data_IF_845316081955
#
_entry.id   IF_845316081955
#
_cell.length_a   1.000
_cell.length_b   1.000
_cell.length_c   1.000
_cell.angle_alpha   90.00
_cell.angle_beta   90.00
_cell.angle_gamma   90.00
#
_symmetry.space_group_name_H-M   'P 1'
#
loop_
_entity.id
_entity.type
_entity.pdbx_description
1 polymer ?
#
# COMPACT_ATOMS: atom_id res chain seq x y z
N UNK A 1 11.55 0.44 -21.46
CA UNK A 1 10.58 0.24 -20.21
C UNK A 1 10.48 1.56 -19.52
N UNK A 2 9.02 2.59 -19.91
CA UNK A 2 8.84 3.84 -19.35
C UNK A 2 8.06 3.62 -18.14
N UNK A 3 8.49 3.42 -17.03
CA UNK A 3 7.51 3.38 -15.91
C UNK A 3 8.45 4.27 -15.22
N UNK A 4 7.07 5.70 -14.88
CA UNK A 4 7.14 5.56 -13.72
C UNK A 4 6.12 6.89 -13.79
N UNK A 5 4.60 6.52 -14.25
CA UNK A 5 3.61 6.85 -13.43
C UNK A 5 2.28 5.97 -12.85
N UNK A 6 3.18 5.14 -12.18
CA UNK A 6 2.68 3.79 -11.99
C UNK A 6 2.26 4.34 -10.09
N UNK A 7 1.00 4.40 -9.37
CA UNK A 7 0.93 4.32 -7.84
C UNK A 7 1.89 3.03 -7.38
N UNK A 8 2.56 3.05 -6.39
CA UNK A 8 3.35 2.16 -6.19
C UNK A 8 2.85 2.10 -4.82
N UNK A 9 2.64 0.58 -4.30
CA UNK A 9 2.01 0.31 -2.68
C UNK A 9 4.13 -0.73 -2.04
N UNK A 10 3.99 0.34 -1.07
CA UNK A 10 4.68 -0.34 -0.73
C UNK A 10 4.57 -1.22 0.45
N UNK A 11 4.50 -2.43 0.94
CA UNK A 11 4.48 -2.99 1.96
C UNK A 11 5.27 -3.76 2.55
N UNK A 12 5.20 -3.78 4.49
CA UNK A 12 6.12 -3.80 4.65
C UNK A 12 5.78 -4.65 6.16
N UNK A 13 6.71 -5.74 6.10
CA UNK A 13 6.67 -6.99 6.97
C UNK A 13 7.82 -7.49 7.50
N UNK A 14 7.46 -7.34 9.07
CA UNK A 14 8.62 -8.42 10.02
C UNK A 14 8.27 -9.82 9.73
N UNK A 15 9.11 -10.52 9.02
CA UNK A 15 8.93 -12.06 9.04
C UNK A 15 9.91 -12.18 10.37
N UNK A 16 9.15 -12.75 11.13
CA UNK A 16 9.84 -14.04 12.19
C UNK A 16 10.62 -15.28 11.90
N UNK A 17 11.73 -15.22 11.97
CA UNK A 17 12.89 -16.32 11.72
C UNK A 17 12.91 -16.99 12.49
N UNK A 18 12.45 -18.18 12.69
CA UNK A 18 12.91 -19.51 13.42
C UNK A 18 14.03 -19.94 13.53
N UNK A 19 15.51 -20.13 14.24
CA UNK A 19 16.53 -20.70 14.32
C UNK A 19 16.30 -22.20 14.25
N UNK A 20 16.31 -22.59 13.41
CA UNK A 20 16.10 -23.87 13.67
C UNK A 20 17.64 -24.96 14.66
N UNK A 21 18.48 -24.04 14.76
CA UNK A 21 19.72 -24.36 15.37
C UNK A 21 20.87 -23.24 16.20
N UNK A 22 20.34 -22.33 17.14
CA UNK A 22 20.56 -22.00 18.30
C UNK A 22 19.37 -21.19 19.11
N UNK A 23 19.73 -20.99 20.44
CA UNK A 23 18.50 -20.88 20.95
C UNK A 23 18.69 -19.06 21.40
N UNK A 24 19.10 -18.63 21.07
CA UNK A 24 19.73 -17.38 21.17
C UNK A 24 19.70 -15.50 20.54
N UNK A 25 19.17 -15.82 18.85
CA UNK A 25 18.60 -14.97 18.15
C UNK A 25 17.44 -14.84 16.90
N UNK A 26 17.16 -14.26 17.28
CA UNK A 26 15.73 -14.18 16.32
C UNK A 26 16.00 -13.29 15.63
N UNK A 27 16.84 -13.19 14.23
CA UNK A 27 16.78 -12.48 13.09
C UNK A 27 15.51 -11.96 12.78
N UNK A 28 14.32 -11.04 13.63
CA UNK A 28 13.59 -10.27 12.64
C UNK A 28 13.80 -9.35 11.87
N UNK A 29 14.79 -9.68 10.71
CA UNK A 29 15.09 -8.51 9.49
C UNK A 29 13.80 -8.25 9.27
N UNK A 30 13.31 -6.68 9.02
CA UNK A 30 12.36 -6.48 8.07
C UNK A 30 12.70 -6.48 6.55
N UNK A 31 11.46 -6.72 5.63
CA UNK A 31 11.51 -6.94 4.95
C UNK A 31 10.09 -6.02 4.01
N UNK A 32 10.94 -5.01 3.27
CA UNK A 32 10.22 -4.28 2.33
C UNK A 32 9.86 -4.67 0.66
N UNK A 33 8.48 -4.61 0.31
CA UNK A 33 8.21 -5.13 -0.71
C UNK A 33 7.45 -3.09 -1.82
N UNK A 34 8.24 -3.10 -3.16
CA UNK A 34 7.47 -2.56 -3.71
C UNK A 34 6.59 -3.28 -4.86
N UNK A 35 5.49 -2.66 -5.16
CA UNK A 35 4.05 -3.18 -5.69
C UNK A 35 3.76 -2.15 -6.52
N UNK A 36 3.31 -2.30 -7.46
CA UNK A 36 2.49 -1.43 -8.69
C UNK A 36 0.98 -2.26 -9.15
N UNK A 37 0.44 -1.16 -10.45
CA UNK A 37 -0.20 -2.14 -11.18
C UNK A 37 -0.12 -1.39 -12.62
N UNK A 38 -0.20 -2.14 -13.09
CA UNK A 38 0.26 -2.10 -14.69
C UNK A 38 -0.91 -1.36 -15.38
N UNK A 39 -1.61 -1.44 -16.84
CA UNK A 39 -2.42 -0.95 -17.85
C UNK A 39 -3.39 -1.88 -17.91
N UNK A 40 -3.08 -3.35 -17.40
CA UNK A 40 -4.04 -4.57 -17.83
C UNK A 40 -4.56 -5.11 -16.24
N UNK A 41 -4.37 -3.76 -15.28
CA UNK A 41 -4.96 -3.78 -14.06
C UNK A 41 -4.11 -5.13 -13.23
N UNK A 42 -2.90 -5.28 -13.52
CA UNK A 42 -2.68 -6.83 -12.83
C UNK A 42 -1.13 -6.67 -11.94
N UNK A 43 -0.94 -6.98 -10.49
CA UNK A 43 -0.08 -6.76 -9.60
C UNK A 43 1.44 -7.21 -10.66
N UNK A 44 2.56 -5.70 -10.28
CA UNK A 44 3.45 -5.80 -11.01
C UNK A 44 4.39 -5.75 -9.71
N UNK A 45 5.98 -6.76 -8.96
CA UNK A 45 6.82 -6.56 -8.51
C UNK A 45 7.60 -5.31 -8.89
N UNK A 46 7.84 -4.08 -8.45
CA UNK A 46 9.28 -3.26 -8.78
C UNK A 46 10.12 -3.56 -8.06
N UNK A 47 10.25 -4.35 -6.64
CA UNK A 47 11.58 -4.72 -6.51
C UNK A 47 11.48 -4.94 -5.05
N UNK A 48 12.58 -5.71 -3.76
CA UNK A 48 12.50 -5.90 -2.57
C UNK A 48 13.19 -5.97 -2.08
N UNK A 49 13.34 -5.29 -0.62
CA UNK A 49 14.59 -5.09 0.05
C UNK A 49 14.56 -5.45 1.49
N UNK A 50 15.99 -6.02 1.75
CA UNK A 50 16.00 -6.49 3.42
C UNK A 50 16.50 -4.92 4.00
N UNK A 51 15.97 -4.97 5.35
CA UNK A 51 16.25 -4.28 6.21
C UNK A 51 16.81 -4.57 7.30
N UNK A 52 17.53 -3.76 7.77
CA UNK A 52 18.53 -4.13 9.16
C UNK A 52 17.49 -3.79 10.00
N UNK A 53 17.13 -2.93 10.48
CA UNK A 53 15.98 -2.37 11.54
C UNK A 53 15.20 -1.55 10.68
N UNK A 54 14.15 -0.84 11.62
CA UNK A 54 12.81 -0.03 11.27
C UNK A 54 13.68 1.55 11.94
N UNK A 55 14.48 2.26 11.24
CA UNK A 55 14.87 3.47 11.60
C UNK A 55 14.85 4.42 9.97
N UNK A 56 15.03 5.38 10.82
CA UNK A 56 14.84 6.51 9.66
C UNK A 56 15.85 6.59 8.75
N UNK A 57 17.19 6.31 9.26
CA UNK A 57 18.63 5.82 8.29
C UNK A 57 18.10 4.77 7.49
N UNK A 58 17.37 3.81 8.27
CA UNK A 58 16.57 2.82 7.14
C UNK A 58 16.08 2.65 6.02
N UNK A 59 15.00 3.60 6.04
CA UNK A 59 14.12 3.73 5.63
C UNK A 59 14.35 4.75 4.34
N UNK A 60 14.92 5.94 4.91
CA UNK A 60 15.73 6.92 3.77
C UNK A 60 16.52 6.19 2.79
N UNK A 61 17.50 5.12 3.18
CA UNK A 61 18.33 4.96 1.96
C UNK A 61 17.40 3.49 1.05
N UNK A 62 16.43 3.23 1.93
CA UNK A 62 15.26 3.01 0.35
C UNK A 62 14.34 3.21 0.11
N UNK A 63 14.25 4.50 0.58
CA UNK A 63 13.72 5.35 -0.89
C UNK A 63 14.68 5.95 -1.65
N UNK A 64 15.79 6.44 -1.10
CA UNK A 64 16.83 6.51 -2.43
C UNK A 64 17.21 5.17 -3.12
N UNK A 65 16.98 4.30 -2.64
CA UNK A 65 17.43 3.17 -3.76
C UNK A 65 16.58 2.87 -4.70
N UNK A 66 15.68 3.54 -4.61
CA UNK A 66 13.88 2.89 -5.01
C UNK A 66 14.79 3.98 -6.32
N UNK A 67 14.54 4.94 -5.97
CA UNK A 67 14.50 6.25 -6.95
C UNK A 67 15.45 6.42 -7.23
N UNK A 68 16.75 5.96 -7.04
CA UNK A 68 18.15 5.66 -8.37
C UNK A 68 17.80 4.45 -9.10
N UNK A 69 16.68 3.07 -8.94
CA UNK A 69 16.61 1.92 -9.91
C UNK A 69 15.55 2.42 -10.29
N UNK A 70 14.55 3.30 -10.39
CA UNK A 70 13.73 3.85 -11.08
C UNK A 70 13.72 4.97 -11.80
N UNK A 71 15.02 5.34 -11.63
CA UNK A 71 15.28 6.69 -12.33
C UNK A 71 14.70 8.22 -12.28
N UNK A 72 13.39 8.18 -11.54
CA UNK A 72 12.10 8.67 -11.52
C UNK A 72 11.37 8.31 -10.39
N UNK A 73 11.30 9.46 -9.51
CA UNK A 73 10.27 9.65 -8.16
C UNK A 73 9.15 8.78 -8.76
N UNK A 74 8.20 7.95 -8.04
CA UNK A 74 6.34 8.37 -7.76
C UNK A 74 5.90 8.87 -7.88
N UNK A 75 4.58 9.29 -8.71
CA UNK A 75 3.71 10.13 -8.13
C UNK A 75 3.28 10.33 -6.89
N UNK A 76 3.14 9.04 -6.64
CA UNK A 76 1.71 8.54 -5.04
C UNK A 76 2.76 7.14 -4.27
N UNK A 77 2.44 6.93 -3.58
CA UNK A 77 3.09 6.03 -2.65
C UNK A 77 1.73 5.79 -1.47
N UNK A 78 1.93 4.52 -1.45
CA UNK A 78 0.96 4.22 -0.23
C UNK A 78 1.70 3.28 0.46
N UNK A 79 1.80 3.38 1.96
CA UNK A 79 2.55 2.41 3.10
C UNK A 79 1.76 2.35 4.27
N UNK A 80 2.34 1.61 5.34
CA UNK A 80 1.42 1.60 6.21
C UNK A 80 2.20 3.01 7.58
N UNK A 81 1.58 2.82 8.31
CA UNK A 81 1.23 4.09 9.72
C UNK A 81 2.27 3.96 10.17
N UNK A 82 3.66 4.02 9.71
CA UNK A 82 4.86 4.23 10.73
C UNK A 82 5.69 5.19 10.22
N UNK A 83 5.83 5.63 11.20
CA UNK A 83 6.55 7.52 11.83
C UNK A 83 7.68 7.72 10.77
N UNK A 84 8.52 6.51 11.11
CA UNK A 84 9.92 6.79 10.51
C UNK A 84 9.84 6.68 9.07
N UNK A 85 9.36 5.98 8.71
CA UNK A 85 8.93 5.73 6.84
C UNK A 85 8.12 6.97 6.67
N UNK A 86 7.31 7.33 7.01
CA UNK A 86 6.58 8.79 7.37
C UNK A 86 7.66 10.16 6.72
N UNK A 87 8.83 10.04 7.54
CA UNK A 87 9.57 10.96 7.60
C UNK A 87 10.48 10.78 6.25
N UNK A 88 11.03 10.02 6.41
CA UNK A 88 12.30 9.36 5.25
C UNK A 88 11.07 9.65 3.67
N UNK A 89 9.64 9.44 3.48
CA UNK A 89 9.20 9.67 2.63
C UNK A 89 8.98 11.15 2.14
N UNK A 90 8.85 11.54 3.66
CA UNK A 90 8.47 13.55 3.24
C UNK A 90 9.99 14.16 3.01
N UNK A 91 11.55 13.68 3.36
CA UNK A 91 12.76 13.71 2.66
C UNK A 91 13.21 13.67 1.74
N UNK A 92 13.12 12.31 1.59
CA UNK A 92 13.62 11.68 -0.01
C UNK A 92 12.55 12.11 -0.95
N UNK A 93 11.70 11.72 -0.76
CA UNK A 93 10.62 12.04 -1.96
C UNK A 93 9.53 13.46 -2.08
N UNK A 94 9.80 14.40 -1.93
CA UNK A 94 9.37 15.04 -1.05
C UNK A 94 7.52 15.55 -2.12
N UNK A 95 8.03 15.16 -3.42
CA UNK A 95 6.68 15.81 -4.50
C UNK A 95 6.08 14.25 -4.50
N UNK A 96 6.01 13.38 -3.97
CA UNK A 96 5.33 12.14 -4.04
C UNK A 96 4.55 12.16 -2.90
N UNK A 97 2.52 11.87 -3.37
CA UNK A 97 1.87 12.22 -2.37
C UNK A 97 1.65 10.75 -1.67
N UNK A 98 2.05 11.01 -0.59
CA UNK A 98 1.93 10.09 0.64
C UNK A 98 0.55 9.60 1.08
N UNK A 99 0.07 7.96 0.95
CA UNK A 99 -1.10 7.73 1.69
C UNK A 99 -1.33 6.66 2.51
N UNK A 100 -1.81 6.02 3.20
CA UNK A 100 -1.89 5.53 4.62
C UNK A 100 -2.63 4.28 3.98
N UNK A 101 -1.87 2.81 3.74
CA UNK A 101 -2.91 1.64 3.50
C UNK A 101 -4.19 1.59 4.52
N UNK A 102 -5.55 1.82 3.29
CA UNK A 102 -6.80 1.53 4.12
C UNK A 102 -6.67 0.21 5.15
N UNK A 103 -6.47 -0.96 4.78
CA UNK A 103 -6.29 -2.07 4.87
C UNK A 103 -5.69 -2.62 6.26
N UNK A 104 -4.57 -1.81 6.20
CA UNK A 104 -3.70 -1.71 7.56
C UNK A 104 -3.67 -0.95 8.71
N UNK A 105 -4.57 0.22 8.10
CA UNK A 105 -5.55 1.23 9.04
C UNK A 105 -6.54 0.41 9.68
N UNK A 106 -7.46 -0.47 8.89
CA UNK A 106 -8.67 -1.28 9.22
C UNK A 106 -8.37 -2.76 10.31
N UNK A 107 -7.55 -3.31 9.93
CA UNK A 107 -6.91 -4.50 10.35
C UNK A 107 -6.71 -3.87 11.92
N UNK A 108 -6.44 -2.80 12.24
CA UNK A 108 -6.03 -2.12 13.77
C UNK A 108 -6.94 -1.77 14.29
N UNK A 109 -8.37 -2.01 13.61
CA UNK A 109 -9.86 -1.13 14.51
C UNK A 109 -9.99 -1.52 15.47
N UNK A 110 -9.90 -3.17 15.63
CA UNK A 110 -10.28 -4.06 16.71
C UNK A 110 -9.35 -3.57 18.12
N UNK A 111 -8.10 -3.30 17.83
CA UNK A 111 -7.28 -3.26 19.17
C UNK A 111 -7.29 -1.89 19.36
N UNK A 112 -7.66 -0.80 18.07
CA UNK A 112 -7.99 0.37 18.83
C UNK A 112 -9.23 0.69 19.39
N UNK A 113 -10.58 0.25 18.88
CA UNK A 113 -11.52 0.78 19.03
C UNK A 113 -12.45 0.04 19.77
N UNK A 114 -12.09 -0.90 19.70
CA UNK A 114 -13.20 -2.03 20.46
C UNK A 114 -13.78 -2.05 22.04
N UNK A 115 -12.11 -1.69 22.58
CA UNK A 115 -12.22 -1.36 24.16
C UNK A 115 -13.08 -0.29 24.70
N UNK A 116 -12.54 1.08 23.36
CA UNK A 116 -13.52 2.29 23.27
C UNK A 116 -14.74 2.37 23.39
N UNK A 117 -15.04 1.97 22.04
CA UNK A 117 -16.83 1.98 21.26
C UNK A 117 -17.25 1.05 22.05
N UNK A 118 -16.95 -0.19 22.71
CA UNK A 118 -17.82 -1.39 22.93
C UNK A 118 -18.73 -1.53 22.10
N UNK A 119 -20.26 -1.58 22.44
CA UNK A 119 -21.45 -1.73 21.16
C UNK A 119 -21.74 -0.83 20.28
N UNK A 120 -21.15 0.39 20.30
CA UNK A 120 -20.53 1.52 19.26
C UNK A 120 -19.60 1.21 18.23
N UNK A 121 -19.10 0.36 18.41
CA UNK A 121 -18.28 -0.77 17.41
C UNK A 121 -18.45 -0.95 16.30
N UNK A 122 -19.66 -1.32 15.65
CA UNK A 122 -20.15 -1.61 14.52
C UNK A 122 -20.47 -0.66 13.71
N UNK A 123 -21.21 -0.15 14.40
CA UNK A 123 -21.94 1.71 14.00
C UNK A 123 -21.00 2.31 13.35
N UNK A 124 -19.84 2.48 14.34
CA UNK A 124 -18.68 3.17 14.15
C UNK A 124 -17.63 2.79 12.94
N UNK A 125 -17.63 1.37 12.95
CA UNK A 125 -17.16 0.82 11.14
C UNK A 125 -17.82 1.30 10.26
N UNK A 126 -19.30 0.77 10.18
CA UNK A 126 -20.22 1.62 8.95
C UNK A 126 -19.82 2.63 8.71
N UNK A 127 -19.95 3.68 9.53
CA UNK A 127 -19.65 5.12 9.78
C UNK A 127 -18.31 5.23 8.95
N UNK A 128 -17.12 4.05 9.57
CA UNK A 128 -15.87 4.87 8.87
C UNK A 128 -16.25 4.73 7.41
N UNK A 129 -16.32 3.72 7.14
CA UNK A 129 -16.60 3.36 5.53
C UNK A 129 -17.64 3.91 4.88
N UNK A 130 -18.39 4.62 5.33
CA UNK A 130 -19.17 5.85 4.54
C UNK A 130 -18.25 7.21 4.57
N UNK A 131 -18.03 7.31 5.62
CA UNK A 131 -17.18 8.54 5.08
C UNK A 131 -15.71 8.33 4.37
N UNK A 132 -15.04 7.39 4.42
CA UNK A 132 -14.03 6.83 3.25
C UNK A 132 -13.91 6.72 2.17
N UNK A 133 -15.34 6.97 2.04
CA UNK A 133 -15.73 6.77 0.57
C UNK A 133 -16.59 8.25 0.10
N UNK A 134 -16.57 9.25 0.98
CA UNK A 134 -16.44 10.70 0.94
C UNK A 134 -15.89 11.08 -0.41
N UNK A 135 -16.50 11.91 -1.01
CA UNK A 135 -15.89 12.94 -2.04
C UNK A 135 -15.57 13.95 -1.92
N UNK A 136 -16.03 14.77 -0.70
CA UNK A 136 -16.47 16.09 -0.54
C UNK A 136 -15.12 16.46 1.11
N UNK A 137 -14.46 17.41 1.05
CA UNK A 137 -13.65 17.71 1.87
C UNK A 137 -14.45 18.41 3.32
N UNK A 138 -14.93 18.87 2.86
CA UNK A 138 -16.06 20.10 3.46
C UNK A 138 -17.18 19.22 4.19
N UNK A 139 -17.82 18.22 3.78
CA UNK A 139 -18.43 17.06 4.02
C UNK A 139 -17.77 16.07 5.44
N UNK A 140 -16.53 16.14 4.58
CA UNK A 140 -15.99 15.21 5.64
C UNK A 140 -15.86 15.74 6.93
N UNK A 141 -14.90 16.98 6.77
CA UNK A 141 -15.16 18.31 7.94
C UNK A 141 -16.02 18.38 8.60
N UNK A 142 -16.65 18.58 8.35
CA UNK A 142 -18.39 18.68 8.94
C UNK A 142 -18.46 17.31 10.15
N UNK A 143 -18.46 16.53 9.41
CA UNK A 143 -19.93 15.20 9.52
C UNK A 143 -18.51 14.26 10.71
N UNK A 144 -16.94 14.35 10.15
CA UNK A 144 -16.30 13.31 11.03
C UNK A 144 -16.08 13.18 12.64
N UNK A 145 -16.87 12.05 13.39
CA UNK A 145 -16.94 12.32 14.78
C UNK A 145 -15.46 12.31 15.56
N UNK A 146 -14.72 11.52 15.55
CA UNK A 146 -13.35 11.29 16.20
C UNK A 146 -12.40 10.61 15.58
N UNK A 147 -11.23 10.27 15.83
CA UNK A 147 -10.22 9.56 15.75
C UNK A 147 -9.46 9.41 14.22
N UNK A 148 -8.09 9.32 14.31
CA UNK A 148 -7.47 9.49 12.60
C UNK A 148 -7.49 10.68 11.98
N UNK A 149 -8.18 11.53 12.89
CA UNK A 149 -8.09 12.93 12.04
C UNK A 149 -7.05 13.90 12.01
N UNK A 150 -6.22 13.84 12.56
CA UNK A 150 -4.53 14.14 12.49
C UNK A 150 -3.82 13.65 11.21
N UNK A 151 -4.44 12.51 10.95
CA UNK A 151 -3.71 11.51 9.80
C UNK A 151 -4.28 11.38 8.42
N UNK A 152 -5.88 12.49 8.50
CA UNK A 152 -7.09 12.63 7.53
C UNK A 152 -6.38 12.44 6.18
N UNK A 153 -5.12 13.65 5.97
CA UNK A 153 -4.69 13.79 4.69
C UNK A 153 -3.88 12.72 4.14
N UNK A 154 -3.47 11.65 4.78
CA UNK A 154 -3.17 10.72 4.42
C UNK A 154 -4.02 9.12 3.51
N UNK A 155 -5.30 9.22 4.83
CA UNK A 155 -6.35 8.45 4.74
C UNK A 155 -7.66 8.79 4.10
N UNK A 156 -8.22 9.58 4.10
CA UNK A 156 -9.44 10.10 3.33
C UNK A 156 -9.44 10.23 2.44
N UNK A 157 -10.33 9.81 0.99
CA UNK A 157 -10.29 9.65 -0.19
C UNK A 157 -10.88 11.04 -0.51
N UNK A 158 -11.23 12.05 0.21
CA UNK A 158 -11.47 13.19 -0.08
C UNK A 158 -10.03 13.98 -0.55
N UNK A 159 -9.23 14.05 0.40
CA UNK A 159 -7.86 14.27 0.30
C UNK A 159 -6.82 13.39 -0.62
N UNK A 160 -7.37 12.62 -1.18
CA UNK A 160 -6.18 11.86 -2.01
C UNK A 160 -6.55 11.90 -3.58
N UNK A 161 -8.15 12.58 -4.05
CA UNK A 161 -8.19 12.68 -5.31
C UNK A 161 -8.00 13.21 -6.37
N UNK A 162 -7.16 14.53 -5.34
CA UNK A 162 -6.30 15.28 -6.39
C UNK A 162 -5.32 14.58 -7.58
N UNK A 163 -5.09 13.26 -6.79
CA UNK A 163 -3.88 12.05 -7.07
C UNK A 163 -3.91 10.95 -7.41
N UNK A 164 -3.31 10.68 -8.41
CA UNK A 164 -3.22 8.99 -9.60
C UNK A 164 -3.20 7.85 -8.56
N UNK A 165 -3.82 7.54 -7.98
CA UNK A 165 -3.38 6.18 -7.09
C UNK A 165 -4.08 4.91 -8.13
N UNK A 166 -4.78 5.19 -9.44
CA UNK A 166 -4.75 3.92 -10.46
C UNK A 166 -5.43 2.83 -9.72
N UNK A 167 -6.44 2.87 -8.48
CA UNK A 167 -7.42 1.83 -7.57
C UNK A 167 -6.34 1.33 -6.74
N UNK A 168 -5.00 1.93 -6.36
CA UNK A 168 -4.60 1.01 -5.68
C UNK A 168 -5.15 1.37 -3.65
N UNK A 169 -5.98 2.08 -3.85
CA UNK A 169 -6.32 2.34 -2.63
C UNK A 169 -7.54 1.23 -2.16
N UNK A 170 -7.82 0.28 -2.58
CA UNK A 170 -9.18 0.14 -1.98
C UNK A 170 -8.72 -1.16 -1.66
N UNK A 171 -9.86 -1.54 -0.59
CA UNK A 171 -9.29 -2.21 0.76
C UNK A 171 -8.75 -3.50 -0.12
N UNK A 172 -10.00 -4.16 -0.75
CA UNK A 172 -10.12 -5.71 -1.28
C UNK A 172 -8.13 -5.93 -2.43
N UNK A 173 -7.66 -4.41 -2.88
CA UNK A 173 -6.62 -4.78 -3.78
C UNK A 173 -5.25 -4.86 -2.60
N UNK A 174 -5.71 -3.79 -1.60
CA UNK A 174 -4.55 -3.88 -0.49
C UNK A 174 -4.49 -5.36 -0.30
N UNK A 175 -5.80 -6.05 0.30
CA UNK A 175 -5.77 -7.33 1.20
C UNK A 175 -5.66 -8.14 -0.41
N UNK A 176 -5.47 -8.11 -1.40
CA UNK A 176 -4.92 -9.16 -2.39
C UNK A 176 -3.67 -9.11 -2.44
N UNK A 177 -2.90 -8.31 -2.30
CA UNK A 177 -1.54 -7.62 -2.63
C UNK A 177 -0.80 -8.57 -0.97
N UNK A 178 -1.73 -8.05 -0.08
CA UNK A 178 -1.25 -8.59 1.20
C UNK A 178 -0.83 -9.99 1.40
N UNK A 179 -2.12 -10.92 1.16
CA UNK A 179 -2.34 -12.15 0.53
C UNK A 179 -1.74 -12.90 0.13
N UNK A 180 -1.33 -12.11 -1.07
CA UNK A 180 -0.15 -12.42 -2.05
C UNK A 180 1.29 -12.81 -1.69
N UNK A 181 1.71 -11.52 -0.96
CA UNK A 181 3.63 -11.51 0.19
C UNK A 181 2.99 -12.59 0.96
N UNK A 182 1.76 -13.05 1.73
CA UNK A 182 1.70 -13.84 2.79
C UNK A 182 2.09 -15.48 2.49
N UNK A 183 1.56 -15.59 1.11
CA UNK A 183 1.89 -17.01 0.63
C UNK A 183 3.62 -17.02 0.49
N UNK A 184 4.31 -16.17 0.50
CA UNK A 184 6.01 -16.35 0.33
C UNK A 184 6.71 -15.66 1.89
N UNK A 185 5.82 -15.33 2.35
CA UNK A 185 6.41 -15.02 3.98
C UNK A 185 5.73 -16.40 4.86
N UNK A 186 6.74 -17.21 5.24
CA UNK A 186 6.08 -18.14 6.03
C UNK A 186 7.48 -18.01 7.65
N UNK A 187 6.76 -17.80 8.37
CA UNK A 187 7.31 -17.77 9.81
C UNK A 187 8.36 -18.39 10.17
N UNK A 188 8.95 -19.63 9.91
CA UNK A 188 9.71 -20.95 9.76
C UNK A 188 10.59 -20.61 8.38
N UNK A 189 10.46 -20.16 7.27
CA UNK A 189 11.41 -19.55 6.25
C UNK A 189 12.71 -19.47 6.74
N UNK A 190 14.16 -20.10 6.43
CA UNK A 190 15.43 -19.15 6.51
C UNK A 190 15.29 -17.98 5.31
N UNK A 191 16.53 -17.11 5.44
CA UNK A 191 16.75 -15.94 4.28
C UNK A 191 16.77 -16.71 3.01
N UNK A 192 17.68 -18.01 3.25
CA UNK A 192 17.73 -18.31 1.67
C UNK A 192 16.69 -19.40 0.66
N UNK A 193 15.55 -19.68 1.73
CA UNK A 193 14.28 -19.81 1.06
C UNK A 193 13.26 -18.61 1.07
N UNK A 194 13.74 -17.50 1.50
CA UNK A 194 12.65 -16.62 1.41
C UNK A 194 13.02 -15.97 -0.43
N UNK A 195 14.07 -15.85 -0.55
CA UNK A 195 14.92 -15.48 -1.67
C UNK A 195 14.26 -16.78 -2.98
N UNK A 196 14.33 -17.74 -2.72
CA UNK A 196 13.45 -18.44 -3.15
C UNK A 196 12.25 -18.27 -3.39
N UNK A 197 11.25 -18.13 -2.37
CA UNK A 197 9.97 -17.62 -2.57
C UNK A 197 10.19 -16.30 -3.82
N UNK A 198 10.49 -15.79 -3.17
CA UNK A 198 10.77 -14.36 -4.28
C UNK A 198 10.90 -14.59 -5.68
N UNK A 199 11.71 -15.64 -5.58
CA UNK A 199 11.93 -16.02 -7.32
C UNK A 199 10.53 -16.98 -7.98
N UNK A 200 10.12 -17.97 -6.82
CA UNK A 200 8.49 -18.31 -7.38
C UNK A 200 8.16 -17.36 -7.78
N UNK A 201 7.66 -16.09 -6.58
CA UNK A 201 6.46 -15.15 -6.63
C UNK A 201 6.69 -14.37 -7.74
N UNK A 202 8.23 -14.21 -8.42
CA UNK A 202 8.17 -13.16 -9.29
C UNK A 202 7.84 -14.60 -11.11
N UNK A 203 8.36 -15.72 -10.90
CA UNK A 203 7.43 -16.92 -11.81
C UNK A 203 6.12 -16.82 -11.84
N UNK A 204 5.86 -16.77 -10.43
CA UNK A 204 4.00 -16.90 -10.90
C UNK A 204 3.04 -15.82 -10.78
N UNK A 205 4.30 -14.54 -11.08
CA UNK A 205 3.34 -13.34 -11.70
C UNK A 205 3.34 -13.24 -12.93
N UNK A 206 4.71 -13.69 -13.68
CA UNK A 206 5.54 -13.77 -15.01
C UNK A 206 4.06 -14.24 -15.91
N UNK A 207 3.91 -16.09 -15.57
CA UNK A 207 2.56 -17.02 -15.70
C UNK A 207 1.43 -16.54 -15.64
N UNK A 208 1.37 -15.65 -14.54
CA UNK A 208 -0.33 -15.24 -14.12
C UNK A 208 -0.28 -14.18 -15.85
N UNK A 209 0.63 -13.00 -15.79
CA UNK A 209 0.91 -12.41 -16.92
C UNK A 209 0.44 -13.24 -17.82
N UNK A 210 0.98 -14.16 -18.48
CA UNK A 210 1.17 -14.49 -19.43
C UNK A 210 -0.36 -15.52 -20.29
N UNK A 211 -1.17 -15.99 -18.87
CA UNK A 211 -2.21 -16.83 -18.64
C UNK A 211 -3.40 -15.77 -19.27
N UNK A 212 -3.17 -14.24 -18.30
CA UNK A 212 -4.24 -13.47 -18.55
C UNK A 212 -4.05 -12.77 -19.61
N UNK A 213 -3.16 -12.39 -20.65
CA UNK A 213 -2.69 -12.04 -21.95
C UNK A 213 -3.36 -13.05 -22.96
N UNK A 214 -3.52 -14.29 -22.17
CA UNK A 214 -4.36 -15.33 -23.72
C UNK A 214 -5.41 -15.11 -23.17
N UNK A 215 -6.11 -15.11 -21.92
CA UNK A 215 -7.38 -15.07 -21.73
C UNK A 215 -8.55 -13.90 -22.43
N UNK A 216 -7.12 -12.61 -22.40
CA UNK A 216 -8.26 -11.09 -23.03
C UNK A 216 -8.06 -11.27 -24.30
N UNK A 217 -6.96 -11.85 -24.77
CA UNK A 217 -7.31 -12.08 -26.39
C UNK A 217 -8.50 -12.95 -26.42
N UNK A 218 -8.55 -14.32 -25.87
CA UNK A 218 -9.88 -15.01 -26.14
C UNK A 218 -10.95 -14.99 -25.90
N UNK A 219 -11.67 -13.94 -24.66
CA UNK A 219 -12.64 -12.93 -24.34
C UNK A 219 -13.13 -11.85 -24.89
N UNK A 220 -11.81 -11.56 -25.34
CA UNK A 220 -12.10 -9.87 -25.70
C UNK A 220 -12.81 -9.34 -24.95
N UNK A 221 -12.89 -7.55 -25.17
CA UNK A 221 -14.19 -6.46 -24.81
C UNK A 221 -14.91 -6.74 -26.09
N UNK A 222 -16.60 -6.89 -25.59
CA UNK A 222 -17.45 -6.55 -26.27
C UNK A 222 -17.51 -5.24 -26.32
N UNK A 223 -18.38 -4.22 -27.09
CA UNK A 223 -18.87 -2.76 -26.82
C UNK A 223 -20.10 -3.46 -26.41
N UNK A 224 -20.82 -3.06 -25.50
CA UNK A 224 -22.25 -2.67 -24.56
C UNK A 224 -23.15 -1.72 -25.38
N UNK A 225 -22.43 -1.13 -25.88
CA UNK A 225 -23.62 -0.17 -26.45
C UNK A 225 -23.06 0.24 -27.96
N UNK A 226 -23.47 0.59 -28.87
CA UNK A 226 -23.79 1.43 -30.25
C UNK A 226 -22.70 2.39 -30.21
N UNK A 227 -22.43 3.09 -29.58
CA UNK A 227 -21.89 4.68 -28.72
C UNK A 227 -20.17 4.59 -29.38
N UNK A 228 -20.38 6.14 -30.08
CA UNK A 228 -18.89 6.63 -30.57
C UNK A 228 -17.81 6.87 -29.54
N UNK A 229 -18.41 6.69 -28.42
CA UNK A 229 -17.07 7.45 -27.16
C UNK A 229 -17.25 5.78 -26.68
N UNK A 230 -17.42 4.83 -26.77
CA UNK A 230 -17.37 3.60 -26.09
C UNK A 230 -16.60 2.68 -27.29
N UNK A 231 -16.71 3.20 -28.54
CA UNK A 231 -15.70 2.35 -29.38
C UNK A 231 -14.41 2.92 -29.86
N UNK A 232 -13.98 4.48 -29.38
CA UNK A 232 -13.13 5.49 -29.16
C UNK A 232 -12.62 4.66 -27.90
N UNK A 233 -13.11 4.69 -26.99
CA UNK A 233 -11.86 3.87 -25.80
C UNK A 233 -11.71 2.92 -26.42
N UNK A 234 -12.58 2.02 -26.57
CA UNK A 234 -12.52 0.13 -26.79
C UNK A 234 -11.18 0.09 -28.14
N UNK A 235 -11.24 1.06 -28.90
CA UNK A 235 -9.90 1.10 -29.92
C UNK A 235 -8.38 1.15 -29.40
N UNK A 236 -8.64 2.36 -28.37
CA UNK A 236 -6.96 2.39 -27.91
C UNK A 236 -7.01 1.59 -26.29
N UNK A 237 -7.97 1.59 -25.54
CA UNK A 237 -7.43 1.05 -23.76
C UNK A 237 -7.16 -0.75 -24.24
N UNK A 238 -6.52 -0.89 -23.25
CA UNK A 238 -6.99 -2.43 -22.48
C UNK A 238 -8.14 -2.89 -21.50
N UNK A 239 -8.48 -4.25 -22.06
CA UNK A 239 -9.57 -4.84 -21.54
C UNK A 239 -10.07 -4.39 -20.23
N UNK A 240 -9.03 -4.21 -19.51
CA UNK A 240 -9.18 -4.01 -17.82
C UNK A 240 -9.43 -2.51 -18.01
N UNK A 241 -9.32 -1.59 -18.53
CA UNK A 241 -9.27 0.16 -18.43
C UNK A 241 -10.41 0.37 -19.00
N UNK A 242 -11.13 -0.58 -20.22
CA UNK A 242 -11.81 -0.50 -21.03
C UNK A 242 -13.53 -0.60 -20.38
N UNK A 243 -12.71 -1.86 -19.85
CA UNK A 243 -13.95 -2.56 -18.57
C UNK A 243 -14.67 -1.43 -17.28
N UNK A 244 -13.35 -1.07 -16.62
CA UNK A 244 -14.08 0.16 -16.01
C UNK A 244 -14.28 1.75 -16.59
N UNK A 245 -14.03 2.07 -17.85
CA UNK A 245 -14.91 3.03 -18.64
C UNK A 245 -16.12 2.40 -18.73
N UNK A 246 -16.83 1.50 -19.23
CA UNK A 246 -17.92 0.85 -19.06
C UNK A 246 -18.81 0.64 -17.91
N UNK A 247 -17.90 0.45 -16.76
CA UNK A 247 -18.58 0.43 -15.72
C UNK A 247 -19.12 1.79 -15.42
N UNK A 248 -18.30 3.03 -15.74
CA UNK A 248 -18.68 4.62 -15.54
C UNK A 248 -19.16 5.00 -16.68
N UNK A 249 -19.51 4.47 -17.95
CA UNK A 249 -20.28 4.49 -18.55
C UNK A 249 -22.15 4.48 -18.76
N UNK A 250 -22.05 3.01 -17.86
CA UNK A 250 -23.36 2.63 -18.10
C UNK A 250 -23.89 3.50 -17.12
N UNK A 251 -23.53 3.69 -15.72
CA UNK A 251 -23.67 4.53 -14.63
C UNK A 251 -24.20 6.01 -15.39
N UNK A 252 -23.50 6.45 -16.48
CA UNK A 252 -23.84 8.23 -16.59
C UNK A 252 -25.35 8.27 -16.89
N UNK A 253 -25.73 7.22 -17.69
CA UNK A 253 -27.43 6.88 -17.48
C UNK A 253 -28.13 7.53 -16.27
N UNK A 254 -28.02 7.06 -15.52
CA UNK A 254 -28.44 7.26 -13.87
C UNK A 254 -28.38 8.78 -13.56
N UNK A 255 -27.70 9.47 -14.12
CA UNK A 255 -27.85 11.33 -13.41
C UNK A 255 -28.41 11.75 -14.96
N UNK A 256 -28.80 12.90 -14.04
CA UNK A 256 -29.83 14.04 -14.61
C UNK A 256 -28.70 15.29 -14.61
N UNK A 257 -29.11 15.93 -15.93
CA UNK A 257 -28.01 16.97 -15.59
C UNK A 257 -28.54 18.18 -16.00
N UNK A 258 -28.54 19.42 -15.09
CA UNK A 258 -29.21 20.52 -14.96
C UNK A 258 -27.81 21.70 -15.67
N UNK A 259 -28.33 22.76 -16.06
CA UNK A 259 -27.22 23.51 -16.55
C UNK A 259 -27.75 25.19 -15.37
N UNK A 260 -26.34 24.64 -14.98
CA UNK A 260 -26.18 26.35 -13.72
C UNK A 260 -25.66 27.71 -14.40
N UNK A 261 -24.76 27.45 -15.25
CA UNK A 261 -24.05 28.77 -15.88
C UNK A 261 -23.59 28.03 -17.12
N UNK A 262 -23.24 29.11 -18.10
CA UNK A 262 -22.52 28.67 -19.49
C UNK A 262 -21.93 27.28 -19.27
N UNK A 263 -20.80 27.76 -18.38
CA UNK A 263 -19.90 26.80 -18.47
C UNK A 263 -19.81 25.84 -17.19
N UNK A 264 -20.97 25.71 -16.23
CA UNK A 264 -20.87 24.82 -15.38
C UNK A 264 -22.25 23.86 -15.26
N UNK A 265 -22.61 22.69 -15.02
CA UNK A 265 -23.21 21.48 -14.87
C UNK A 265 -23.48 20.88 -14.11
N UNK A 266 -24.96 20.86 -13.31
CA UNK A 266 -25.02 20.47 -11.99
C UNK A 266 -25.58 19.10 -12.68
N UNK A 267 -24.92 17.50 -11.92
CA UNK A 267 -25.43 16.59 -12.16
C UNK A 267 -25.68 16.03 -10.61
N UNK A 268 -26.54 15.13 -11.05
CA UNK A 268 -27.22 14.52 -9.43
C UNK A 268 -28.07 13.21 -10.17
N UNK A 269 -27.98 12.17 -9.02
CA UNK A 269 -28.78 10.70 -9.43
C UNK A 269 -30.04 10.84 -9.90
N UNK A 270 -30.46 10.35 -10.67
CA UNK A 270 -32.29 10.25 -11.01
C UNK A 270 -32.91 10.20 -9.73
N UNK A 271 -32.54 8.96 -9.36
CA UNK A 271 -33.70 8.32 -8.15
C UNK A 271 -33.68 9.03 -6.86
N UNK A 272 -32.14 9.31 -6.51
CA UNK A 272 -32.17 9.69 -5.29
C UNK A 272 -31.48 11.53 -5.11
N UNK A 273 -32.90 11.72 -4.76
CA UNK A 273 -32.95 13.43 -4.29
C UNK A 273 -32.04 13.66 -3.15
N UNK A 274 -31.36 12.64 -2.46
CA UNK A 274 -30.81 13.44 -1.52
C UNK A 274 -29.30 12.66 -1.86
N UNK A 275 -28.86 12.39 -3.11
CA UNK A 275 -27.77 12.01 -3.39
C UNK A 275 -26.80 13.46 -3.18
N UNK A 276 -25.36 12.74 -3.28
CA UNK A 276 -24.26 14.02 -3.44
C UNK A 276 -24.59 14.67 -5.01
N UNK A 277 -24.59 16.00 -5.14
CA UNK A 277 -24.73 17.09 -6.54
C UNK A 277 -23.13 17.16 -6.66
N UNK A 278 -23.19 16.89 -7.93
CA UNK A 278 -21.39 17.22 -8.44
C UNK A 278 -21.64 18.36 -9.58
N UNK A 279 -20.81 18.75 -9.81
CA UNK A 279 -20.13 19.93 -10.63
C UNK A 279 -19.49 19.55 -11.94
N UNK A 280 -19.78 19.47 -13.16
CA UNK A 280 -18.78 19.61 -13.86
C UNK A 280 -18.79 21.06 -15.03
N UNK A 281 -17.36 21.22 -14.90
CA UNK A 281 -17.15 22.43 -15.47
C UNK A 281 -16.34 22.26 -16.53
N UNK A 282 -16.87 22.81 -18.13
CA UNK A 282 -16.49 22.80 -19.25
C UNK A 282 -16.10 24.05 -20.02
N UNK A 283 -15.07 24.55 -20.38
CA UNK A 283 -14.30 25.89 -20.15
C UNK A 283 -13.37 25.62 -21.82
N UNK A 284 -13.59 25.63 -23.00
CA UNK A 284 -12.72 25.20 -24.14
C UNK A 284 -12.89 23.87 -24.16
N UNK A 285 -11.89 23.14 -24.25
CA UNK A 285 -11.22 21.95 -24.20
C UNK A 285 -11.19 21.09 -22.51
N UNK A 286 -11.26 22.07 -22.04
CA UNK A 286 -11.09 21.73 -20.49
C UNK A 286 -12.58 21.19 -19.63
N UNK A 287 -12.44 20.14 -19.09
CA UNK A 287 -13.59 19.30 -18.74
C UNK A 287 -13.27 18.93 -17.24
N UNK A 288 -13.61 19.39 -16.35
CA UNK A 288 -13.47 19.33 -15.17
C UNK A 288 -14.34 18.68 -13.98
N UNK A 289 -14.63 17.87 -13.07
CA UNK A 289 -15.29 17.66 -12.31
C UNK A 289 -14.91 17.61 -10.63
N UNK A 290 -15.65 17.49 -9.62
CA UNK A 290 -16.01 18.07 -8.74
C UNK A 290 -15.77 16.55 -7.99
N UNK A 291 -16.26 15.28 -8.27
CA UNK A 291 -15.47 14.25 -8.07
C UNK A 291 -14.77 13.47 -8.18
N UNK A 292 -13.34 14.56 -9.04
CA UNK A 292 -12.07 13.87 -9.22
C UNK A 292 -11.44 12.64 -9.45
N UNK A 293 -12.61 11.91 -9.95
CA UNK A 293 -12.28 10.39 -10.53
C UNK A 293 -11.35 10.60 -11.23
N UNK A 294 -11.59 11.01 -12.27
CA UNK A 294 -10.85 11.34 -13.69
C UNK A 294 -8.73 11.39 -13.00
N UNK A 295 -8.92 12.87 -12.12
CA UNK A 295 -7.57 12.58 -11.54
C UNK A 295 -7.04 11.28 -10.37
N UNK A 296 -7.65 10.97 -9.82
CA UNK A 296 -7.68 9.80 -9.20
C UNK A 296 -7.13 8.19 -9.69
N UNK A 297 -8.05 8.00 -11.03
CA UNK A 297 -8.29 6.67 -11.33
C UNK A 297 -7.27 7.13 -12.93
N UNK A 298 -7.76 8.19 -13.62
CA UNK A 298 -7.49 8.18 -15.02
C UNK A 298 -8.19 7.59 -15.79
N UNK A 299 -9.69 7.82 -15.81
CA UNK A 299 -11.04 6.98 -16.14
C UNK A 299 -11.61 8.26 -16.07
N UNK A 300 -12.72 8.60 -17.22
CA UNK A 300 -13.67 9.41 -17.01
C UNK A 300 -14.65 9.05 -16.09
N UNK A 301 -15.59 10.13 -15.13
CA UNK A 301 -16.40 9.56 -14.71
C UNK A 301 -17.59 9.94 -14.91
N UNK A 302 -18.31 9.29 -14.46
CA UNK A 302 -20.03 8.90 -15.02
C UNK A 302 -20.53 10.45 -15.18
N UNK A 303 -19.98 11.34 -14.09
CA UNK A 303 -20.66 12.66 -14.64
C UNK A 303 -20.61 13.81 -15.74
N UNK A 304 -19.10 13.57 -15.74
CA UNK A 304 -18.55 14.06 -17.26
C UNK A 304 -19.06 13.46 -17.91
N UNK A 305 -19.02 12.37 -18.13
CA UNK A 305 -19.80 11.04 -19.49
C UNK A 305 -21.60 11.80 -19.63
N UNK A 306 -22.14 11.80 -18.59
CA UNK A 306 -23.41 12.63 -18.39
C UNK A 306 -23.28 13.76 -19.32
N UNK A 307 -22.63 14.49 -18.98
CA UNK A 307 -22.47 15.87 -19.83
C UNK A 307 -22.11 16.05 -21.04
N UNK A 308 -21.49 15.17 -21.24
CA UNK A 308 -21.03 14.42 -22.64
C UNK A 308 -22.59 14.15 -23.52
N UNK A 309 -23.26 13.12 -22.73
CA UNK A 309 -24.80 12.93 -23.28
C UNK A 309 -25.23 13.59 -23.39
N UNK A 310 -25.02 15.15 -22.57
CA UNK A 310 -26.34 15.79 -22.84
C UNK A 310 -26.03 16.86 -23.70
N UNK A 311 -24.95 17.46 -24.07
CA UNK A 311 -23.94 18.08 -25.03
C UNK A 311 -23.91 17.61 -26.31
N UNK A 312 -24.11 16.45 -26.67
CA UNK A 312 -24.27 15.76 -27.88
C UNK A 312 -22.84 15.42 -28.49
N UNK A 313 -21.76 14.85 -27.38
CA UNK A 313 -20.70 15.10 -27.63
C UNK A 313 -20.27 13.57 -27.92
N UNK A 314 -19.75 13.32 -29.06
CA UNK A 314 -19.16 11.88 -29.07
C UNK A 314 -17.33 11.57 -29.70
N UNK A 315 -17.19 12.23 -28.93
CA UNK A 315 -15.64 12.35 -29.20
C UNK A 315 -15.05 12.83 -27.66
N UNK A 316 -14.47 11.72 -27.24
CA UNK A 316 -13.64 12.50 -25.89
C UNK A 316 -12.07 12.78 -26.42
N UNK A 317 -11.66 14.10 -25.87
CA UNK A 317 -10.12 14.70 -26.21
C UNK A 317 -9.25 13.70 -25.52
N UNK A 318 -8.58 13.62 -26.59
CA UNK A 318 -7.41 12.81 -26.07
C UNK A 318 -6.60 13.02 -24.50
N UNK A 319 -6.60 14.53 -24.24
CA UNK A 319 -5.87 14.79 -22.67
C UNK A 319 -6.87 13.75 -21.78
N UNK A 320 -8.16 13.51 -21.79
CA UNK A 320 -9.05 12.45 -20.57
C UNK A 320 -8.88 10.91 -21.37
N UNK A 321 -7.99 10.41 -22.01
CA UNK A 321 -7.51 9.25 -22.42
C UNK A 321 -5.83 9.06 -22.84
N UNK A 322 -5.49 8.95 -21.25
CA UNK A 322 -3.83 8.89 -20.46
C UNK A 322 -3.18 7.67 -21.32
N UNK A 323 -2.42 7.79 -21.84
CA UNK A 323 -1.90 6.91 -22.84
C UNK A 323 -0.87 5.28 -21.58
N UNK A 324 -1.67 6.01 -19.82
CA UNK A 324 -1.11 4.57 -18.94
C UNK A 324 -2.29 3.25 -19.67
N UNK A 325 -3.23 3.93 -20.15
CA UNK A 325 -4.44 2.74 -20.04
C UNK A 325 -4.48 1.89 -21.45
N UNK A 326 -3.56 2.79 -22.66
CA UNK A 326 -3.43 1.84 -24.32
C UNK A 326 -3.02 0.97 -24.10
N UNK A 327 -3.27 0.17 -24.69
CA UNK A 327 -2.52 -1.37 -25.66
C UNK A 327 -1.33 -1.03 -26.04
N UNK A 328 -0.58 -2.20 -25.48
CA UNK A 328 1.36 -1.79 -26.31
C UNK A 328 1.68 -1.71 -27.21
N UNK A 329 0.41 -2.22 -28.49
CA UNK A 329 0.87 -1.38 -29.51
C UNK A 329 0.91 -0.71 -29.85
N UNK A 330 0.10 0.43 -29.07
CA UNK A 330 0.40 2.09 -29.34
C UNK A 330 1.68 2.66 -28.57
N UNK A 331 2.01 1.96 -27.40
CA UNK A 331 3.57 2.33 -26.71
C UNK A 331 4.73 2.73 -27.33
N UNK A 332 4.68 1.50 -28.26
CA UNK A 332 5.55 2.00 -29.34
C UNK A 332 5.27 2.76 -30.31
N UNK A 333 4.78 3.50 -31.24
CA UNK A 333 4.14 4.37 -31.72
C UNK A 333 4.19 5.67 -31.13
N UNK A 334 3.57 5.67 -30.07
CA UNK A 334 4.13 6.80 -29.55
C UNK A 334 5.36 7.34 -29.07
N UNK A 335 6.32 6.67 -28.42
CA UNK A 335 7.71 6.69 -28.42
C UNK A 335 8.42 7.46 -29.40
N UNK A 336 8.09 6.41 -31.10
CA UNK A 336 8.80 7.08 -32.02
C UNK A 336 8.27 8.04 -32.82
N UNK A 337 7.15 8.98 -32.35
CA UNK A 337 6.18 9.76 -32.92
C UNK A 337 7.38 11.14 -31.48
N UNK A 338 7.31 10.87 -30.42
CA UNK A 338 8.05 11.85 -29.45
C UNK A 338 9.65 11.62 -29.55
N UNK A 339 9.93 10.98 -30.18
CA UNK A 339 11.20 11.00 -30.73
C UNK A 339 11.45 12.01 -31.82
N UNK A 340 10.44 11.62 -33.00
CA UNK A 340 10.41 12.41 -34.27
C UNK A 340 10.16 14.05 -34.21
N UNK A 341 9.90 14.10 -32.98
CA UNK A 341 9.28 15.61 -32.47
C UNK A 341 10.96 16.25 -31.84
N UNK A 342 11.77 15.50 -31.79
CA UNK A 342 12.73 16.12 -31.01
C UNK A 342 13.80 16.57 -31.89
N UNK A 343 13.89 15.92 -33.03
CA UNK A 343 14.79 15.70 -34.26
C UNK A 343 14.39 16.95 -35.18
N UNK A 344 13.53 18.07 -35.62
CA UNK A 344 13.67 18.91 -36.88
C UNK A 344 14.35 20.07 -35.68
N UNK A 345 15.67 20.07 -36.01
CA UNK A 345 16.64 21.37 -36.36
C UNK A 345 17.92 20.86 -36.25
N UNK A 346 18.68 20.56 -37.60
CA UNK A 346 19.94 20.51 -38.61
C UNK A 346 19.81 19.56 -39.41
N UNK A 347 19.94 20.23 -40.80
CA UNK A 347 20.18 19.76 -41.94
C UNK A 347 21.69 19.09 -41.89
N UNK A 348 21.75 17.77 -43.16
CA UNK A 348 22.71 17.70 -43.27
C UNK A 348 24.14 16.57 -42.90
N UNK A 349 24.03 15.20 -42.81
CA UNK A 349 25.19 14.88 -43.74
C UNK A 349 24.76 13.17 -43.75
N UNK A 350 25.38 12.50 -44.45
CA UNK A 350 25.62 11.17 -45.04
C UNK A 350 26.39 10.22 -44.30
N UNK A 351 26.32 9.35 -43.79
CA UNK A 351 27.31 8.67 -42.79
C UNK A 351 27.08 7.94 -42.02
N UNK A 352 27.19 6.56 -42.62
CA UNK A 352 26.67 5.08 -42.05
C UNK A 352 28.23 5.10 -40.69
N UNK A 353 28.16 4.98 -39.40
CA UNK A 353 28.95 4.27 -38.68
C UNK A 353 28.39 3.60 -37.50
N UNK A 354 28.50 2.32 -37.83
CA UNK A 354 28.30 1.39 -36.52
C UNK A 354 29.46 2.31 -35.11
N UNK A 355 28.59 1.95 -33.89
CA UNK A 355 29.29 2.31 -32.74
C UNK A 355 29.05 0.82 -32.35
N UNK A 356 30.23 0.55 -31.52
CA UNK A 356 30.30 -0.88 -30.58
C UNK A 356 30.05 -0.46 -29.46
N UNK A 357 28.87 -1.04 -28.69
CA UNK A 357 28.56 -1.46 -27.27
C UNK A 357 29.52 -2.06 -26.80
N UNK A 358 30.62 -1.15 -26.01
CA UNK A 358 31.74 -1.58 -25.15
C UNK A 358 31.10 -1.88 -24.10
N UNK A 359 31.36 -3.09 -23.47
CA UNK A 359 30.80 -3.61 -22.52
C UNK A 359 30.95 -3.35 -21.27
N UNK A 360 30.86 -2.12 -20.56
CA UNK A 360 31.29 -2.20 -19.33
C UNK A 360 29.99 -1.58 -18.11
N UNK A 361 29.39 -2.68 -18.03
CA UNK A 361 28.63 -2.77 -17.02
C UNK A 361 28.27 -3.73 -16.28
N UNK A 362 29.74 -4.51 -15.34
CA UNK A 362 30.21 -5.41 -14.99
C UNK A 362 29.39 -4.33 -13.23
N UNK A 363 28.57 -4.41 -12.58
CA UNK A 363 28.65 -4.39 -11.36
C UNK A 363 29.49 -5.33 -10.55
N UNK A 364 30.36 -5.24 -9.91
CA UNK A 364 31.13 -5.85 -9.19
C UNK A 364 30.65 -5.72 -7.52
N UNK A 365 30.13 -7.24 -7.46
CA UNK A 365 29.61 -7.51 -5.87
C UNK A 365 30.85 -6.92 -4.83
N UNK A 366 29.62 -6.14 -3.75
CA UNK A 366 30.56 -5.60 -2.81
C UNK A 366 31.82 -6.35 -2.13
N UNK A 367 32.52 -5.48 -1.51
CA UNK A 367 34.03 -6.05 -1.53
C UNK A 367 33.62 -7.38 0.21
N UNK A 368 34.09 -8.72 0.09
CA UNK A 368 33.30 -9.74 1.59
C UNK A 368 34.16 -9.08 2.59
N UNK A 369 33.35 -8.43 3.36
CA UNK A 369 34.26 -8.02 4.59
C UNK A 369 34.72 -9.70 5.27
N UNK A 370 36.14 -9.39 5.62
CA UNK A 370 37.09 -9.97 6.35
C UNK A 370 36.32 -10.29 7.69
N UNK A 371 35.39 -10.95 8.06
CA UNK A 371 35.25 -11.38 9.48
C UNK A 371 35.96 -11.89 10.12
N UNK A 372 36.74 -10.91 10.94
CA UNK A 372 37.45 -11.31 12.23
C UNK A 372 37.45 -12.64 12.93
N UNK A 373 37.77 -14.12 12.52
CA UNK A 373 37.02 -15.07 13.16
C UNK A 373 37.64 -15.15 14.27
N UNK A 374 36.58 -15.30 15.11
CA UNK A 374 36.83 -15.21 16.66
C UNK A 374 38.67 -16.24 17.08
N UNK A 375 39.25 -15.73 17.75
CA UNK A 375 40.43 -16.10 18.20
C UNK A 375 39.92 -17.36 18.80
N UNK A 376 40.66 -18.38 18.47
CA UNK A 376 40.28 -19.93 19.04
C UNK A 376 41.20 -19.52 20.56
N UNK A 377 41.15 -18.76 21.46
CA UNK A 377 41.31 -19.17 22.74
C UNK A 377 41.14 -20.90 23.33
N UNK A 378 42.16 -21.76 23.56
CA UNK A 378 42.42 -22.65 24.27
C UNK A 378 41.58 -22.50 25.11
N UNK A 379 40.47 -23.48 25.69
CA UNK A 379 40.13 -23.28 26.71
C UNK A 379 40.88 -23.73 28.22
N UNK A 380 41.31 -22.53 29.15
CA UNK A 380 42.10 -23.11 30.10
C UNK A 380 40.93 -23.97 31.08
N UNK A 381 41.49 -24.64 31.87
CA UNK A 381 40.42 -25.47 32.55
C UNK A 381 41.08 -24.88 33.84
N UNK A 382 40.40 -24.55 35.00
CA UNK A 382 39.82 -24.58 36.21
C UNK A 382 40.27 -23.11 36.77
N UNK A 383 38.73 -22.43 37.46
CA UNK A 383 39.02 -21.38 38.39
C UNK A 383 37.45 -21.94 39.04
N UNK A 384 37.68 -22.22 39.79
CA UNK A 384 35.96 -22.34 41.69
C UNK A 384 35.49 -21.36 41.28
N UNK A 385 33.92 -22.36 41.46
CA UNK A 385 32.63 -21.10 41.76
C UNK A 385 32.76 -20.99 42.93
N UNK A 386 32.78 -19.29 43.16
CA UNK A 386 32.68 -18.51 44.50
C UNK A 386 31.67 -17.89 44.20
N UNK A 387 30.36 -18.62 44.13
CA UNK A 387 29.20 -17.87 43.92
C UNK A 387 28.35 -18.75 45.34
N UNK A 388 28.02 -18.45 46.60
CA UNK A 388 26.92 -18.82 47.61
C UNK A 388 25.93 -18.95 47.02
N UNK A 389 26.19 -20.59 47.45
CA UNK A 389 24.74 -21.69 46.98
C UNK A 389 23.51 -20.92 47.73
N UNK A 390 22.50 -20.49 47.10
CA UNK A 390 21.38 -20.25 47.61
C UNK A 390 20.82 -21.18 48.35
N UNK A 391 20.81 -21.39 49.34
CA UNK A 391 19.46 -22.61 50.06
C UNK A 391 18.34 -22.38 49.21
N UNK A 392 17.85 -24.02 49.16
CA UNK A 392 16.31 -23.74 48.83
C UNK A 392 15.59 -23.93 49.57
N UNK A 393 14.69 -23.20 49.75
CA UNK A 393 13.61 -23.10 50.87
C UNK A 393 12.06 -23.97 50.41
N UNK A 394 11.47 -24.61 51.22
CA UNK A 394 10.47 -25.51 50.38
C UNK A 394 8.93 -24.36 50.65
N UNK A 395 8.54 -24.75 49.58
CA UNK A 395 7.66 -23.62 48.88
C UNK A 395 6.27 -23.93 49.82
N UNK A 396 6.41 -24.43 50.62
CA UNK A 396 4.53 -24.80 51.83
C UNK A 396 5.23 -24.19 52.75
N UNK A 397 5.73 -24.41 53.80
CA UNK A 397 6.19 -23.94 54.87
C UNK A 397 7.17 -23.03 54.64
N UNK A 398 8.00 -22.57 53.76
CA UNK A 398 9.32 -21.89 53.64
C UNK A 398 10.32 -21.90 54.64
N UNK A 399 10.30 -22.96 55.10
CA UNK A 399 11.85 -23.51 55.85
C UNK A 399 13.10 -24.09 54.90
N UNK A 400 14.59 -23.77 55.03
CA UNK A 400 15.10 -24.04 54.42
C UNK A 400 15.63 -26.02 54.89
N UNK A 401 16.13 -26.67 53.69
CA UNK A 401 16.57 -28.21 53.80
C UNK A 401 15.68 -29.09 53.24
N UNK A 402 14.54 -28.75 52.82
CA UNK A 402 13.39 -29.58 52.38
C UNK A 402 12.51 -29.01 51.20
N UNK A 403 12.42 -29.85 50.48
CA UNK A 403 10.99 -29.64 49.01
C UNK A 403 9.82 -30.00 49.66
N UNK A 404 8.80 -29.33 49.19
CA UNK A 404 7.47 -29.43 48.96
C UNK A 404 7.06 -31.48 49.15
N UNK A 405 8.28 -31.97 48.31
CA UNK A 405 7.17 -33.27 48.68
C UNK A 405 7.90 -33.83 49.81
N UNK A 406 8.65 -33.89 50.33
CA UNK A 406 9.00 -33.91 51.76
C UNK A 406 8.98 -33.28 53.29
N UNK A 407 7.97 -32.71 53.11
CA UNK A 407 7.46 -31.63 54.25
C UNK A 407 7.01 -32.01 55.26
N UNK A 408 7.34 -32.07 56.82
CA UNK A 408 7.26 -32.68 57.60
C UNK A 408 5.47 -32.23 57.71
N UNK A 409 5.06 -31.07 57.78
CA UNK A 409 4.02 -29.48 57.88
C UNK A 409 3.33 -30.22 56.97
N UNK A 410 3.24 -31.24 55.96
CA UNK A 410 2.08 -31.81 55.47
C UNK A 410 1.08 -32.85 55.53
N UNK A 411 1.41 -33.09 57.07
CA UNK A 411 -0.06 -34.59 57.49
C UNK A 411 -0.57 -33.88 58.30
N UNK A 412 -0.87 -32.79 58.66
CA UNK A 412 -1.52 -32.23 59.69
C UNK A 412 -2.98 -31.00 58.81
N UNK A 413 -3.91 -31.19 58.65
CA UNK A 413 -4.86 -30.43 58.71
C UNK A 413 -5.61 -30.07 56.98
N UNK A 414 -6.29 -31.24 56.72
CA UNK A 414 -7.54 -31.34 55.93
C UNK A 414 -8.56 -29.89 56.79
N UNK A 415 -9.66 -29.18 55.68
CA UNK A 415 -10.51 -28.62 56.19
C UNK A 415 -10.46 -27.00 56.07
N UNK A 416 -11.86 -26.69 54.95
CA UNK A 416 -11.86 -25.50 55.15
C UNK A 416 -11.95 -24.26 54.21
N UNK A 417 -12.17 -24.02 52.98
CA UNK A 417 -13.20 -22.98 52.47
C UNK A 417 -12.80 -21.75 52.67
N UNK A 418 -12.60 -20.88 51.42
CA UNK A 418 -12.88 -19.78 50.91
C UNK A 418 -13.31 -18.50 51.79
N UNK A 419 -13.20 -16.90 51.47
CA UNK A 419 -12.62 -16.36 50.53
C UNK A 419 -11.83 -14.90 50.88
N UNK A 420 -10.53 -14.44 50.62
CA UNK A 420 -10.38 -12.79 50.74
C UNK A 420 -9.59 -12.05 49.61
N UNK A 421 -10.02 -11.00 49.08
CA UNK A 421 -9.11 -9.86 48.52
C UNK A 421 -7.98 -9.69 47.43
N UNK A 422 -8.44 -9.18 46.72
CA UNK A 422 -8.28 -7.55 45.57
C UNK A 422 -6.56 -7.47 46.51
N UNK A 423 -4.93 -7.66 45.45
CA UNK A 423 -4.32 -6.28 45.29
C UNK A 423 -4.23 -5.84 44.57
N UNK A 424 -3.92 -4.68 44.39
CA UNK A 424 -3.83 -3.61 43.29
C UNK A 424 -2.03 -3.73 42.95
N UNK A 425 -2.55 -3.60 41.45
CA UNK A 425 -1.30 -3.47 40.58
C UNK A 425 -0.83 -1.92 40.58
N UNK A 426 0.82 -1.63 40.86
CA UNK A 426 1.07 -0.38 41.09
C UNK A 426 1.38 0.27 38.96
N UNK A 427 0.66 1.32 39.41
CA UNK A 427 1.37 2.42 37.89
C UNK A 427 2.53 2.42 37.97
N UNK A 428 2.92 1.80 36.33
CA UNK A 428 3.86 2.30 35.80
C UNK A 428 4.05 3.57 34.74
N UNK A 429 4.00 4.90 35.10
CA UNK A 429 4.56 5.85 34.10
C UNK A 429 5.23 5.38 33.10
N UNK A 430 3.61 5.26 32.05
CA UNK A 430 3.41 5.87 30.33
C UNK A 430 4.13 7.00 30.26
N UNK A 431 4.92 7.58 29.29
CA UNK A 431 5.50 9.05 28.98
C UNK A 431 3.94 9.54 28.26
N UNK A 432 3.25 10.23 28.33
CA UNK A 432 2.37 10.95 27.54
C UNK A 432 2.97 11.29 25.99
N UNK A 433 2.92 10.17 25.32
CA UNK A 433 3.05 10.93 23.84
C UNK A 433 1.46 10.52 23.53
N UNK A 434 0.63 11.04 23.36
CA UNK A 434 -1.37 11.11 22.92
C UNK A 434 -0.91 10.33 21.59
N UNK A 435 -1.33 9.43 21.62
CA UNK A 435 -1.29 8.57 20.42
C UNK A 435 -2.25 9.26 19.65
N UNK A 436 -1.49 9.32 18.55
CA UNK A 436 -2.76 10.93 17.84
C UNK A 436 -3.98 9.77 16.86
N UNK A 437 -3.82 8.62 16.73
CA UNK A 437 -5.09 7.53 16.41
C UNK A 437 -6.31 7.97 17.05
N UNK A 438 -6.33 8.80 18.49
CA UNK A 438 -7.40 8.62 19.52
C UNK A 438 -7.62 9.93 19.37
N UNK A 439 -7.00 11.21 18.92
CA UNK A 439 -7.00 12.29 19.03
C UNK A 439 -8.87 13.15 19.12
N UNK A 440 -9.39 13.54 19.38
CA UNK A 440 -10.68 14.33 18.90
C UNK A 440 -10.61 15.26 17.67
N UNK A 441 -11.39 15.46 17.37
CA UNK A 441 -11.31 16.92 16.46
C UNK A 441 -11.79 18.44 17.71
N UNK A 442 -10.72 18.80 18.13
CA UNK A 442 -11.29 20.09 18.82
C UNK A 442 -12.05 21.21 17.93
#
# INVERSE_FOLDING_TARGET
MVLPVIPVILFYLIPTFSPRYRPFIFLSHPYGIFIGIDNHGRTILFGCAFLQNETVKTFRWLMKTFVKLMKKQPKTIITDQDQWMNEAISTEIPFTKHAFCIWHITSKFSGWFTAILREQYSSWCAEFNRFYRLDDIDDFEREWPFGLYEIKRNWVSAYLRAHCFGGMTTSGRCESIYCFMKRFTSSRSCLTQLIKQIDLAVEDVGQTELRHTMLDMYRGSSLRTLSPLEEQVHKLFTAFAFKKFQEEFERATQYTVSMENSLAYMVQHYKELCSQKHIVTWYDDIITCSCKIFEFWGIICRHVLSVFIHRDRFEIPMRYLPLRWYRDKFHVRVIVLASTERVVNNSNDVGSNIVDISDDNFISSPPISRVKGRPKFRREIGGEETSLKKVRSCSFCKKSGHNITTCPDKENVQVNLMPAAKKKKKDGQASELSNPVFLVKN
#
